data_IF_863489470998
#
_entry.id   IF_863489470998
#
_cell.length_a   1.000
_cell.length_b   1.000
_cell.length_c   1.000
_cell.angle_alpha   90.00
_cell.angle_beta   90.00
_cell.angle_gamma   90.00
#
_symmetry.space_group_name_H-M   'P 1'
#
loop_
_entity.id
_entity.type
_entity.pdbx_description
1 polymer ?
#
# COMPACT_ATOMS: atom_id res chain seq x y z
N UNK A 1 -10.67 28.64 -16.95
CA UNK A 1 -10.20 28.27 -18.03
C UNK A 1 -10.65 27.95 -19.39
N UNK A 2 -9.72 28.21 -20.07
CA UNK A 2 -9.92 27.94 -21.71
C UNK A 2 -9.77 26.25 -22.40
N UNK A 3 -10.65 25.92 -23.42
CA UNK A 3 -10.59 24.92 -23.79
C UNK A 3 -9.11 24.36 -24.20
N UNK A 4 -8.37 24.90 -24.59
CA UNK A 4 -6.76 25.07 -24.70
C UNK A 4 -5.63 24.91 -23.39
N UNK A 5 -6.32 25.48 -22.23
CA UNK A 5 -5.63 25.10 -20.81
C UNK A 5 -6.11 23.84 -20.57
N UNK A 6 -7.56 23.33 -20.89
CA UNK A 6 -7.66 22.28 -20.15
C UNK A 6 -7.18 21.07 -20.89
N UNK A 7 -6.89 21.15 -22.47
CA UNK A 7 -6.59 20.07 -22.86
C UNK A 7 -4.78 19.60 -22.75
N UNK A 8 -4.88 20.95 -22.74
CA UNK A 8 -3.04 20.81 -21.91
C UNK A 8 -2.57 20.30 -20.68
N UNK A 9 -3.66 20.08 -19.67
CA UNK A 9 -3.95 19.58 -18.34
C UNK A 9 -3.89 18.71 -18.56
N UNK A 10 -5.33 17.98 -19.54
CA UNK A 10 -5.83 16.41 -19.51
C UNK A 10 -4.62 15.60 -20.52
N UNK A 11 -3.89 16.10 -21.44
CA UNK A 11 -2.74 15.30 -21.19
C UNK A 11 -1.58 15.25 -20.36
N UNK A 12 -1.29 16.12 -19.63
CA UNK A 12 -0.83 15.54 -18.64
C UNK A 12 -1.44 14.61 -17.88
N UNK A 13 -2.49 14.72 -17.31
CA UNK A 13 -2.92 13.36 -16.54
C UNK A 13 -3.02 12.00 -17.36
N UNK A 14 -3.73 12.13 -18.39
CA UNK A 14 -3.46 10.77 -19.50
C UNK A 14 -2.19 10.89 -20.29
N UNK A 15 -1.51 9.81 -19.56
CA UNK A 15 -0.57 9.33 -20.96
C UNK A 15 -0.96 8.04 -21.40
N UNK A 16 -0.93 8.26 -22.73
CA UNK A 16 -0.14 6.46 -23.89
C UNK A 16 0.84 6.46 -24.12
N UNK A 17 1.13 5.06 -23.43
CA UNK A 17 2.35 4.21 -23.67
C UNK A 17 2.60 2.91 -24.21
N UNK A 18 3.12 3.37 -25.59
CA UNK A 18 3.55 1.98 -25.82
C UNK A 18 4.58 1.08 -25.80
N UNK A 19 4.89 -0.09 -26.40
CA UNK A 19 6.35 -0.68 -26.74
C UNK A 19 6.35 -1.40 -25.12
N UNK A 20 5.33 -1.63 -23.64
CA UNK A 20 5.60 -2.30 -22.65
C UNK A 20 4.63 -3.44 -22.55
N UNK A 21 5.39 -4.27 -23.28
CA UNK A 21 4.03 -5.66 -23.51
C UNK A 21 4.39 -6.66 -22.35
N UNK A 22 5.50 -6.79 -21.23
CA UNK A 22 5.38 -7.70 -20.32
C UNK A 22 5.87 -7.32 -18.98
N UNK A 23 5.28 -8.34 -18.41
CA UNK A 23 5.35 -8.08 -16.56
C UNK A 23 6.15 -7.56 -15.95
N UNK A 24 7.49 -7.75 -16.77
CA UNK A 24 8.91 -7.05 -15.93
C UNK A 24 9.20 -5.74 -16.17
N UNK A 25 8.97 -5.26 -17.57
CA UNK A 25 9.60 -4.02 -18.28
C UNK A 25 7.73 -3.09 -17.63
N UNK A 26 6.50 -4.04 -17.34
CA UNK A 26 5.91 -3.08 -16.43
C UNK A 26 6.02 -2.74 -14.97
N UNK A 27 6.56 -3.69 -14.33
CA UNK A 27 7.59 -3.33 -13.02
C UNK A 27 8.64 -2.56 -12.90
N UNK A 28 9.22 -2.90 -14.03
CA UNK A 28 10.33 -1.54 -14.89
C UNK A 28 10.17 -0.08 -14.34
N UNK A 29 9.17 0.21 -14.97
CA UNK A 29 8.32 1.74 -15.50
C UNK A 29 7.77 1.67 -14.29
N UNK A 30 7.53 1.12 -13.31
CA UNK A 30 6.78 1.61 -12.46
C UNK A 30 7.43 1.82 -10.95
N UNK A 31 8.72 1.30 -10.83
CA UNK A 31 9.74 1.48 -10.48
C UNK A 31 10.37 2.78 -10.44
N UNK A 32 10.55 3.37 -11.78
CA UNK A 32 11.14 3.88 -12.28
C UNK A 32 10.11 5.58 -12.39
N UNK A 33 8.77 4.96 -12.34
CA UNK A 33 8.25 6.44 -12.61
C UNK A 33 7.71 6.39 -11.19
N UNK A 34 8.48 5.84 -10.08
CA UNK A 34 7.94 6.00 -8.53
C UNK A 34 9.01 7.12 -7.98
N UNK A 35 9.99 6.70 -8.81
CA UNK A 35 11.45 7.74 -8.45
C UNK A 35 11.05 9.27 -9.11
N UNK A 36 10.30 9.25 -10.07
CA UNK A 36 9.80 10.86 -10.45
C UNK A 36 9.29 11.19 -9.12
N UNK A 37 9.66 12.43 -8.75
CA UNK A 37 8.82 13.65 -8.04
C UNK A 37 8.14 14.29 -8.57
N UNK A 38 6.77 14.53 -8.57
CA UNK A 38 5.81 15.14 -8.65
C UNK A 38 5.78 16.25 -8.28
N UNK A 39 5.90 17.84 -9.07
CA UNK A 39 5.68 19.41 -8.27
C UNK A 39 4.20 19.50 -7.91
N UNK A 40 4.45 20.28 -6.58
CA UNK A 40 3.65 21.01 -5.71
C UNK A 40 2.29 21.55 -6.73
N UNK A 41 2.51 22.12 -7.60
CA UNK A 41 2.25 23.08 -8.69
C UNK A 41 1.16 22.28 -9.41
N UNK A 42 1.46 20.85 -9.88
CA UNK A 42 1.06 20.09 -10.67
C UNK A 42 -0.11 19.10 -9.87
N UNK A 43 -0.89 18.78 -11.19
CA UNK A 43 -2.08 17.76 -10.48
C UNK A 43 -1.26 16.23 -9.63
N UNK A 44 -1.78 16.32 -8.67
CA UNK A 44 -1.29 15.10 -7.66
C UNK A 44 -1.37 13.68 -8.49
N UNK A 45 -1.83 13.36 -9.41
CA UNK A 45 -1.57 12.05 -9.55
C UNK A 45 -2.11 11.78 -11.57
N UNK A 46 -1.58 10.71 -11.78
CA UNK A 46 -1.41 10.69 -13.29
C UNK A 46 -1.89 9.30 -13.63
N UNK A 47 -2.63 8.97 -15.13
CA UNK A 47 -2.92 7.81 -15.56
C UNK A 47 -2.02 7.05 -16.84
N UNK A 48 -1.43 6.73 -16.71
CA UNK A 48 -0.38 5.49 -17.77
C UNK A 48 -1.85 4.27 -18.50
N UNK A 49 -1.39 5.10 -19.52
CA UNK A 49 -2.65 3.62 -20.58
C UNK A 49 -1.44 2.59 -21.38
N UNK A 50 -1.43 1.54 -21.32
CA UNK A 50 -0.82 0.46 -21.77
C UNK A 50 -2.03 -0.21 -22.93
N UNK A 51 -2.42 0.50 -24.16
CA UNK A 51 -3.17 -0.17 -25.15
C UNK A 51 -2.60 -1.28 -25.68
N UNK A 52 -1.65 -1.91 -25.70
CA UNK A 52 -0.66 -3.36 -26.22
C UNK A 52 -0.06 -3.88 -25.20
N UNK A 53 -0.31 -3.62 -23.77
CA UNK A 53 -0.11 -4.85 -22.64
C UNK A 53 -0.33 -5.90 -23.03
N UNK A 54 -0.78 -7.14 -23.51
CA UNK A 54 -1.03 -8.72 -24.34
C UNK A 54 -1.94 -8.20 -25.51
N UNK A 55 -2.02 -9.65 -26.11
CA UNK A 55 -2.73 -9.37 -27.53
C UNK A 55 -3.74 -9.12 -27.06
N UNK A 56 -5.00 -9.38 -26.27
CA UNK A 56 -6.04 -9.00 -26.12
C UNK A 56 -5.86 -8.41 -24.32
N UNK A 57 -5.28 -7.30 -23.99
CA UNK A 57 -5.06 -7.19 -22.61
C UNK A 57 -4.84 -5.32 -22.58
N UNK A 58 -5.16 -4.43 -22.20
CA UNK A 58 -4.33 -3.29 -21.95
C UNK A 58 -4.35 -3.03 -20.13
N UNK A 59 -3.78 -2.35 -19.99
CA UNK A 59 -3.25 -1.95 -18.44
C UNK A 59 -3.19 -0.33 -18.40
N UNK A 60 -4.14 -0.18 -16.98
CA UNK A 60 -3.74 1.16 -16.32
C UNK A 60 -3.12 1.00 -15.52
N UNK A 61 -2.02 2.19 -15.20
CA UNK A 61 -1.44 2.53 -14.23
C UNK A 61 -1.96 3.82 -13.68
N UNK A 62 -2.06 4.02 -12.56
CA UNK A 62 -2.09 5.29 -11.64
C UNK A 62 -0.91 5.54 -10.81
N UNK A 63 -0.69 6.92 -11.27
CA UNK A 63 0.97 6.82 -10.12
C UNK A 63 -0.05 8.43 -9.40
N UNK A 64 0.09 8.30 -8.19
CA UNK A 64 -0.93 9.20 -7.15
C UNK A 64 -0.18 9.74 -6.12
N UNK A 65 0.46 11.18 -5.57
CA UNK A 65 0.59 11.47 -4.33
C UNK A 65 -0.39 10.76 -3.50
N UNK A 66 0.34 10.72 -2.33
CA UNK A 66 -0.50 10.59 -0.78
C UNK A 66 -1.35 10.99 -0.30
N UNK A 67 -1.11 12.64 -0.60
CA UNK A 67 -2.15 14.04 0.17
C UNK A 67 -3.46 13.98 -0.91
N UNK A 68 -3.18 13.11 -2.48
CA UNK A 68 -4.59 13.31 -3.40
C UNK A 68 -5.77 12.38 -2.59
N UNK A 69 -4.95 11.11 -2.01
CA UNK A 69 -5.77 9.59 -1.62
C UNK A 69 -5.50 8.82 -1.04
N UNK A 70 -5.98 7.91 0.04
CA UNK A 70 -4.81 6.89 0.51
C UNK A 70 -5.41 5.86 0.10
N UNK A 71 -4.88 5.14 0.32
CA UNK A 71 -4.97 3.34 -0.41
C UNK A 71 -6.87 2.84 -0.19
N UNK A 72 -7.43 3.54 0.64
CA UNK A 72 -8.94 3.41 0.57
C UNK A 72 -9.59 4.07 0.14
N UNK A 73 -9.22 5.68 -0.41
CA UNK A 73 -9.71 6.26 -1.55
C UNK A 73 -9.63 6.21 -2.63
N UNK A 74 -8.23 5.91 -2.70
CA UNK A 74 -7.91 4.96 -4.28
C UNK A 74 -8.75 3.50 -4.82
N UNK A 75 -9.05 2.63 -3.83
CA UNK A 75 -10.25 1.72 -3.71
C UNK A 75 -11.35 2.07 -4.22
N UNK A 76 -12.12 3.21 -3.71
CA UNK A 76 -13.59 3.59 -3.86
C UNK A 76 -13.27 4.34 -5.25
N UNK A 77 -11.94 4.78 -5.67
CA UNK A 77 -12.48 5.37 -6.83
C UNK A 77 -12.23 4.49 -7.89
N UNK A 78 -11.96 3.91 -8.12
CA UNK A 78 -11.91 2.70 -8.70
C UNK A 78 -12.82 1.97 -9.10
N UNK A 79 -13.81 1.12 -7.84
CA UNK A 79 -15.01 1.49 -7.81
C UNK A 79 -15.84 1.88 -8.35
N UNK A 80 -15.77 3.20 -7.80
CA UNK A 80 -16.69 4.50 -8.23
C UNK A 80 -16.72 4.36 -10.41
N UNK A 81 -15.20 3.73 -11.03
CA UNK A 81 -15.16 4.14 -12.64
C UNK A 81 -15.30 2.49 -13.07
N UNK A 82 -15.48 1.77 -12.10
CA UNK A 82 -16.10 0.64 -12.82
C UNK A 82 -17.36 0.06 -12.95
N UNK A 83 -17.84 -0.50 -14.27
CA UNK A 83 -18.80 -0.94 -14.80
C UNK A 83 -20.29 -0.98 -13.89
N UNK A 84 -19.96 -1.97 -13.03
CA UNK A 84 -20.78 -2.15 -11.97
C UNK A 84 -20.47 -1.51 -10.76
N UNK A 85 -20.68 -0.28 -10.25
CA UNK A 85 -20.77 0.04 -8.71
C UNK A 85 -21.36 -0.62 -7.94
N UNK A 86 -20.61 -1.14 -6.83
CA UNK A 86 -21.47 -2.30 -5.89
C UNK A 86 -20.74 -1.46 -4.45
N UNK A 87 -21.37 -0.15 -4.10
CA UNK A 87 -21.17 -0.11 -2.83
C UNK A 87 -21.18 -0.86 -1.41
N UNK A 88 -21.76 -2.11 -1.96
CA UNK A 88 -21.07 -3.27 -0.81
C UNK A 88 -19.60 -4.15 -0.67
N UNK A 89 -19.53 -3.80 -1.92
CA UNK A 89 -18.00 -3.95 -2.14
C UNK A 89 -16.89 -3.10 -1.43
N UNK A 90 -17.65 -1.93 -1.06
CA UNK A 90 -16.28 -0.66 0.10
C UNK A 90 -16.10 -1.57 1.45
N UNK A 91 -15.36 -1.51 1.94
CA UNK A 91 -14.63 -1.73 3.34
C UNK A 91 -15.68 -1.25 3.57
N UNK A 92 -16.56 -1.71 4.60
CA UNK A 92 -17.31 -1.29 5.95
C UNK A 92 -17.02 -1.28 6.82
N UNK A 93 -16.79 0.25 7.48
CA UNK A 93 -16.51 0.11 8.73
C UNK A 93 -17.77 0.02 9.44
N UNK A 94 -17.35 -0.70 9.71
CA UNK A 94 -18.94 -1.14 10.95
C UNK A 94 -19.37 0.51 11.63
N UNK A 95 -20.40 0.55 11.98
CA UNK A 95 -20.93 1.91 12.55
C UNK A 95 -20.25 1.58 14.40
N UNK A 96 -19.97 2.71 14.87
CA UNK A 96 -20.07 2.49 16.41
C UNK A 96 -21.31 2.67 16.42
N UNK A 97 -21.81 2.09 17.65
CA UNK A 97 -22.62 2.27 18.62
C UNK A 97 -22.87 3.56 19.15
N UNK A 98 -23.45 5.01 19.44
CA UNK A 98 -23.19 6.08 20.07
C UNK A 98 -22.49 5.42 21.34
N UNK A 99 -22.53 4.55 22.35
CA UNK A 99 -21.64 4.21 23.52
C UNK A 99 -20.66 3.46 23.25
N UNK A 100 -20.76 3.47 22.59
CA UNK A 100 -19.12 2.42 21.62
C UNK A 100 -18.02 3.90 21.26
N UNK A 101 -18.73 5.19 20.76
CA UNK A 101 -18.41 5.89 20.24
C UNK A 101 -17.85 7.17 21.40
N UNK A 102 -18.72 7.21 22.37
CA UNK A 102 -18.56 7.84 23.24
C UNK A 102 -17.08 7.39 24.04
N UNK A 103 -16.86 6.35 24.24
CA UNK A 103 -15.97 5.65 25.30
C UNK A 103 -14.89 5.55 24.49
N UNK A 104 -14.93 5.15 23.45
CA UNK A 104 -13.82 5.56 22.24
C UNK A 104 -13.06 6.94 22.73
N UNK A 105 -13.77 8.19 22.19
CA UNK A 105 -13.58 9.43 22.21
C UNK A 105 -12.93 9.42 23.92
N UNK A 106 -13.74 9.38 24.81
CA UNK A 106 -13.05 9.30 26.28
C UNK A 106 -11.83 8.55 26.10
N UNK A 107 -11.75 7.44 25.98
CA UNK A 107 -10.62 6.71 26.12
C UNK A 107 -9.19 6.81 25.89
N UNK A 108 -9.37 8.07 24.38
CA UNK A 108 -8.69 7.92 23.34
C UNK A 108 -7.33 9.10 23.61
N UNK A 109 -7.28 10.27 24.89
CA UNK A 109 -6.04 10.43 25.39
C UNK A 109 -5.46 9.60 26.37
N UNK A 110 -6.11 8.73 26.87
CA UNK A 110 -5.56 7.46 27.90
C UNK A 110 -4.80 6.68 26.89
N UNK A 111 -5.22 5.90 25.87
CA UNK A 111 -4.80 4.78 24.61
C UNK A 111 -3.25 5.30 24.33
N UNK A 112 -3.51 7.08 23.21
CA UNK A 112 -2.32 7.53 23.02
C UNK A 112 -1.61 7.97 23.99
N UNK A 113 -1.45 8.55 25.13
CA UNK A 113 -0.41 8.22 26.20
C UNK A 113 -0.26 6.92 26.44
N UNK A 114 -0.53 5.85 26.57
CA UNK A 114 -0.44 4.68 26.82
C UNK A 114 0.63 4.31 25.72
N UNK A 115 0.24 4.45 24.64
CA UNK A 115 1.02 3.46 23.69
C UNK A 115 2.19 4.61 23.26
N UNK A 116 2.33 5.71 23.64
CA UNK A 116 3.45 6.68 23.80
C UNK A 116 4.30 6.57 24.68
N UNK A 117 3.40 6.49 25.86
CA UNK A 117 4.20 5.32 26.82
C UNK A 117 5.05 4.31 26.72
N UNK A 118 4.35 3.54 26.23
CA UNK A 118 5.27 2.23 25.99
C UNK A 118 5.97 1.94 24.79
N UNK A 119 5.72 3.08 24.01
CA UNK A 119 6.41 2.99 22.38
C UNK A 119 7.84 3.62 22.96
N UNK A 120 7.97 4.69 24.06
CA UNK A 120 9.11 4.69 24.78
C UNK A 120 9.71 3.79 25.41
N UNK A 121 9.60 3.17 26.08
CA UNK A 121 9.96 2.14 26.61
C UNK A 121 10.12 0.97 25.69
N UNK A 122 9.71 0.69 24.80
CA UNK A 122 9.98 -0.13 24.14
C UNK A 122 11.75 0.08 23.70
N UNK A 123 12.32 -0.99 23.76
CA UNK A 123 13.93 -1.13 23.58
C UNK A 123 14.16 -0.88 21.64
N UNK A 124 14.70 -0.34 21.52
CA UNK A 124 14.95 -0.27 19.73
C UNK A 124 15.57 -1.50 19.53
N UNK A 125 14.31 -2.30 19.09
CA UNK A 125 14.83 -3.36 18.32
C UNK A 125 15.81 -3.69 17.40
N UNK A 126 16.50 -4.40 16.74
CA UNK A 126 17.52 -4.60 15.68
C UNK A 126 16.37 -5.39 14.69
N UNK A 127 15.31 -4.31 14.34
CA UNK A 127 14.74 -4.26 13.13
C UNK A 127 15.78 -4.73 11.71
N UNK A 128 15.74 -4.90 11.21
CA UNK A 128 16.48 -4.77 9.84
C UNK A 128 16.21 -4.29 8.72
N UNK A 129 14.70 -3.91 8.58
CA UNK A 129 14.20 -2.81 8.31
C UNK A 129 14.57 -1.39 8.38
N UNK A 130 14.40 -1.13 9.63
CA UNK A 130 14.85 0.06 10.18
C UNK A 130 15.99 0.25 10.51
N UNK A 131 16.98 -0.17 9.19
CA UNK A 131 18.12 0.29 8.91
C UNK A 131 18.20 2.05 8.60
N UNK A 132 19.30 2.68 9.64
CA UNK A 132 19.73 4.06 9.61
C UNK A 132 20.19 4.24 8.05
N UNK A 133 21.18 3.36 7.20
CA UNK A 133 21.41 3.91 6.35
C UNK A 133 20.96 4.76 5.37
N UNK A 134 21.37 5.53 4.93
CA UNK A 134 20.54 6.74 3.74
C UNK A 134 20.28 5.33 2.76
N UNK A 135 19.02 5.27 2.36
CA UNK A 135 18.13 4.83 1.00
C UNK A 135 18.71 5.40 -0.43
N UNK A 136 19.31 4.52 -1.60
CA UNK A 136 19.48 5.40 -2.70
C UNK A 136 18.41 5.75 -3.40
N UNK A 137 17.02 6.03 -2.91
CA UNK A 137 15.90 6.27 -3.58
C UNK A 137 15.23 5.23 -4.61
N UNK A 138 16.29 4.93 -5.20
CA UNK A 138 16.11 3.35 -6.16
C UNK A 138 14.92 2.42 -5.69
N UNK A 139 14.17 2.73 -6.62
CA UNK A 139 12.55 1.48 -6.41
C UNK A 139 13.16 0.04 -7.40
N UNK A 140 12.45 -0.67 -6.14
CA UNK A 140 12.38 -2.40 -6.43
C UNK A 140 10.99 -2.70 -6.59
N UNK A 141 10.30 -3.49 -6.95
CA UNK A 141 9.38 -4.29 -7.12
C UNK A 141 8.82 -5.40 -7.87
N UNK A 142 7.36 -6.09 -7.70
CA UNK A 142 7.17 -6.93 -8.38
C UNK A 142 6.26 -7.00 -8.21
N UNK A 143 5.43 -7.96 -8.89
CA UNK A 143 3.94 -8.18 -8.84
C UNK A 143 4.32 -9.87 -8.08
N UNK A 144 2.89 -10.22 -7.53
CA UNK A 144 2.62 -11.24 -7.18
C UNK A 144 2.08 -12.24 -8.02
N UNK A 145 2.32 -13.68 -8.12
CA UNK A 145 1.12 -14.56 -8.58
C UNK A 145 -0.22 -14.12 -8.18
N UNK A 146 -1.31 -14.68 -8.85
CA UNK A 146 -2.74 -14.59 -8.55
C UNK A 146 -3.03 -15.13 -6.98
N UNK A 147 -3.28 -14.64 -6.12
CA UNK A 147 -3.62 -15.18 -4.92
C UNK A 147 -5.11 -15.89 -4.78
N UNK A 148 -5.53 -17.20 -4.54
CA UNK A 148 -6.30 -18.09 -4.51
C UNK A 148 -7.03 -17.26 -2.99
N UNK A 149 -8.23 -16.21 -3.01
CA UNK A 149 -8.51 -15.71 -2.02
C UNK A 149 -9.41 -16.60 -1.44
N UNK A 150 -10.62 -17.22 -1.96
CA UNK A 150 -11.48 -18.38 -1.66
C UNK A 150 -10.90 -19.64 -0.79
N UNK A 151 -9.79 -20.08 -1.18
CA UNK A 151 -8.98 -21.09 -0.75
C UNK A 151 -8.22 -20.45 0.73
N UNK A 152 -7.63 -19.21 0.25
CA UNK A 152 -7.31 -18.55 1.81
C UNK A 152 -8.31 -18.74 3.05
N UNK A 153 -9.54 -17.98 2.30
CA UNK A 153 -10.29 -17.81 3.17
C UNK A 153 -11.00 -18.73 4.22
N UNK A 154 -11.03 -20.09 3.27
CA UNK A 154 -11.11 -21.18 3.80
C UNK A 154 -10.29 -21.82 4.72
N UNK A 155 -9.26 -21.75 4.53
CA UNK A 155 -8.33 -22.37 5.52
C UNK A 155 -8.09 -21.36 6.51
N UNK A 156 -7.98 -20.10 6.26
CA UNK A 156 -8.24 -19.32 7.91
C UNK A 156 -9.42 -19.31 8.86
N UNK A 157 -10.50 -19.51 8.09
CA UNK A 157 -11.29 -20.03 8.94
C UNK A 157 -11.63 -21.49 9.60
N UNK A 158 -10.91 -22.28 8.96
CA UNK A 158 -10.44 -23.61 9.60
C UNK A 158 -9.92 -23.78 10.57
N UNK A 159 -8.71 -22.96 10.91
CA UNK A 159 -7.73 -23.18 11.62
C UNK A 159 -8.54 -21.55 12.54
N UNK A 160 -9.07 -20.84 12.54
CA UNK A 160 -9.19 -19.82 14.00
C UNK A 160 -8.82 -18.76 13.86
N UNK A 161 -7.89 -18.18 12.36
CA UNK A 161 -7.17 -16.78 12.46
C UNK A 161 -7.40 -15.76 11.28
N UNK A 162 -7.37 -14.64 11.20
CA UNK A 162 -7.62 -14.19 10.11
C UNK A 162 -7.16 -14.10 8.84
N UNK A 163 -7.44 -13.68 7.69
CA UNK A 163 -6.60 -13.42 6.66
C UNK A 163 -5.54 -12.53 6.71
N UNK A 164 -5.43 -11.08 7.88
CA UNK A 164 -4.30 -10.86 8.09
C UNK A 164 -3.14 -11.21 8.28
N UNK A 165 -3.36 -12.01 9.77
CA UNK A 165 -2.50 -12.74 10.76
C UNK A 165 -2.05 -14.15 9.01
N UNK A 166 -2.86 -14.53 8.54
CA UNK A 166 -1.96 -15.21 7.79
C UNK A 166 -1.58 -14.78 6.92
N UNK A 167 -1.58 -13.54 6.33
CA UNK A 167 -0.87 -12.43 5.37
C UNK A 167 0.28 -12.31 6.30
N UNK A 168 0.59 -11.54 7.22
CA UNK A 168 1.50 -11.54 8.27
C UNK A 168 2.65 -11.97 8.76
N UNK A 169 1.47 -13.67 8.69
CA UNK A 169 2.75 -14.61 9.30
C UNK A 169 3.73 -15.63 7.69
N UNK A 170 3.04 -15.08 6.81
CA UNK A 170 3.58 -15.60 5.23
C UNK A 170 4.95 -14.05 5.20
N UNK A 171 4.70 -12.83 5.28
CA UNK A 171 5.49 -11.83 5.02
C UNK A 171 6.71 -12.28 6.52
N UNK A 172 6.57 -12.36 7.34
CA UNK A 172 7.45 -12.73 8.27
C UNK A 172 8.55 -13.88 7.86
N UNK A 173 7.99 -14.38 7.47
CA UNK A 173 8.65 -16.22 7.12
C UNK A 173 9.59 -15.64 5.95
N UNK A 174 8.69 -14.44 5.01
CA UNK A 174 9.54 -14.38 3.66
C UNK A 174 10.59 -13.67 3.66
N UNK A 175 10.87 -12.54 4.80
CA UNK A 175 11.30 -11.53 5.00
C UNK A 175 12.60 -11.77 6.37
N UNK A 176 11.82 -13.51 6.74
CA UNK A 176 12.93 -14.31 7.78
C UNK A 176 13.79 -14.90 6.42
N UNK A 177 13.31 -15.98 5.66
CA UNK A 177 14.24 -16.59 4.46
C UNK A 177 15.30 -15.64 3.89
N UNK A 178 14.51 -14.42 3.37
CA UNK A 178 15.69 -13.20 2.66
C UNK A 178 16.61 -13.02 3.45
N UNK A 179 16.48 -12.63 4.60
CA UNK A 179 17.45 -12.24 5.33
C UNK A 179 18.74 -13.59 5.83
N UNK A 180 18.15 -14.62 5.69
CA UNK A 180 18.99 -16.02 5.86
C UNK A 180 19.76 -16.61 5.23
N UNK A 181 18.87 -16.04 3.81
CA UNK A 181 20.05 -16.45 2.45
C UNK A 181 20.67 -15.51 1.91
N UNK A 182 20.90 -14.63 2.41
CA UNK A 182 21.76 -13.31 1.59
C UNK A 182 22.56 -12.93 3.06
N UNK A 183 24.03 -13.08 2.60
CA UNK A 183 24.78 -12.39 2.99
C UNK A 183 25.36 -10.91 2.78
N UNK A 184 23.99 -10.53 3.51
CA UNK A 184 23.59 -8.51 3.51
C UNK A 184 24.45 -8.01 4.14
N UNK A 185 25.84 -7.49 3.47
CA UNK A 185 26.36 -7.18 3.55
C UNK A 185 26.29 -5.24 3.07
N UNK A 186 26.42 -4.12 3.74
CA UNK A 186 26.03 -2.74 3.80
C UNK A 186 27.05 -2.30 2.44
N UNK A 187 26.58 -1.44 1.55
CA UNK A 187 27.71 -0.59 0.73
C UNK A 187 28.96 -0.62 1.34
N UNK A 188 29.25 -0.96 2.49
CA UNK A 188 30.60 -0.75 3.14
C UNK A 188 31.33 -2.18 3.57
N UNK A 189 30.72 -3.16 3.42
CA UNK A 189 30.84 -4.68 3.99
C UNK A 189 30.54 -4.94 4.78
N UNK A 190 29.49 -4.55 5.63
CA UNK A 190 28.63 -4.74 6.89
C UNK A 190 28.11 -5.59 7.20
N UNK A 191 28.32 -6.82 7.43
CA UNK A 191 27.47 -8.25 7.35
C UNK A 191 26.34 -8.02 8.22
N UNK A 192 25.16 -8.26 8.15
CA UNK A 192 24.29 -7.80 9.26
C UNK A 192 23.69 -9.41 9.57
N UNK A 193 23.23 -9.75 11.14
CA UNK A 193 23.25 -10.82 11.51
C UNK A 193 21.77 -10.83 11.22
N UNK A 194 21.36 -12.38 10.82
CA UNK A 194 20.39 -12.43 10.48
C UNK A 194 19.33 -12.69 12.01
N UNK A 195 17.70 -11.55 11.66
CA UNK A 195 16.99 -11.25 13.01
C UNK A 195 16.68 -12.20 13.44
N UNK A 196 16.91 -12.04 14.57
CA UNK A 196 15.99 -13.15 15.60
C UNK A 196 14.74 -13.12 15.35
N UNK A 197 14.00 -11.75 15.53
CA UNK A 197 12.65 -11.57 15.26
C UNK A 197 12.34 -10.49 14.30
N UNK A 198 11.48 -10.79 13.15
CA UNK A 198 11.10 -9.49 12.80
C UNK A 198 9.40 -8.91 13.05
N UNK A 199 9.75 -7.94 13.62
CA UNK A 199 8.46 -7.18 14.17
C UNK A 199 7.51 -6.62 12.79
N UNK A 200 6.47 -7.11 12.18
CA UNK A 200 5.57 -6.43 11.03
C UNK A 200 4.51 -5.79 11.74
N UNK A 201 4.37 -4.55 12.06
CA UNK A 201 2.87 -4.05 12.55
C UNK A 201 2.38 -3.49 11.34
N UNK A 202 0.91 -3.85 11.29
CA UNK A 202 -0.09 -3.21 10.74
C UNK A 202 -0.23 -1.97 11.39
N UNK A 203 -0.52 -0.84 10.55
CA UNK A 203 -1.45 -0.07 11.32
C UNK A 203 -2.48 0.00 10.90
N UNK A 204 -3.55 0.36 12.22
CA UNK A 204 -4.56 0.27 12.57
C UNK A 204 -4.70 1.89 11.90
N UNK A 205 -5.94 2.14 11.13
CA UNK A 205 -7.03 3.32 11.29
C UNK A 205 -7.73 3.29 12.04
N UNK A 206 -8.56 4.38 13.17
CA UNK A 206 -9.08 4.38 13.80
C UNK A 206 -10.56 5.52 13.17
N UNK A 207 -10.08 5.73 11.93
CA UNK A 207 -11.07 6.82 11.31
C UNK A 207 -12.35 5.93 10.65
N UNK A 208 -13.91 6.49 11.23
CA UNK A 208 -14.84 6.08 10.87
C UNK A 208 -15.33 6.59 9.96
N UNK A 209 -15.77 6.24 8.89
CA UNK A 209 -16.49 7.39 7.54
C UNK A 209 -17.78 7.87 8.21
N UNK A 210 -18.39 9.23 8.00
CA UNK A 210 -19.85 9.63 8.24
C UNK A 210 -20.44 8.80 7.71
N UNK A 211 -21.28 8.70 8.35
CA UNK A 211 -22.85 7.72 7.94
C UNK A 211 -23.34 8.14 6.55
N UNK A 212 -23.19 9.46 6.36
CA UNK A 212 -23.76 10.12 4.65
C UNK A 212 -22.89 9.98 3.51
N UNK A 213 -21.72 8.90 3.53
CA UNK A 213 -21.04 8.34 2.64
C UNK A 213 -21.33 6.98 2.27
N UNK A 214 -22.56 6.22 3.09
CA UNK A 214 -22.80 5.00 2.78
C UNK A 214 -24.51 5.05 2.52
#
# INVERSE_FOLDING_TARGET
>A
MSTAEFSSKLSQVFIEKRGISTREEMVEFMCKEQEVNDFEDTVQYRFFLFPDYAADQSAIVMKSHHVFSDGLGISSLYLAVSDEYDPSALPVLKPLSCMKHTVTLLLSPFMILYTLATSLTLSTDNNPLCNKSKKSGKRVGGFSSDIDLPAMKKYCKERGFSINDYTSAILSTTLYDFYSQSDITDSRGKVYPVPTLINVGLPFSLRQPKKSIQ
#
